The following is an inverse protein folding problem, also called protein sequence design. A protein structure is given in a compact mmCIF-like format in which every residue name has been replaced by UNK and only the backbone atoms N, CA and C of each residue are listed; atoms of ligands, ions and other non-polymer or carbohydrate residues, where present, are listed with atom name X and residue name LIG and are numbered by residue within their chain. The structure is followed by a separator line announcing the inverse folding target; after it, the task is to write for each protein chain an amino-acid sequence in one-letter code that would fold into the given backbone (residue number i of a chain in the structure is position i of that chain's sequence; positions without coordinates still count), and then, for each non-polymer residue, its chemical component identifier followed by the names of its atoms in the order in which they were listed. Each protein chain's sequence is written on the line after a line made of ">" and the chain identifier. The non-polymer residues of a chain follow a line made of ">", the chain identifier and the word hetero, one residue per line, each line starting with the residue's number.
data_IF_654323711425
#
_entry.id   IF_654323711425
#
_cell.length_a   1.000
_cell.length_b   1.000
_cell.length_c   1.000
_cell.angle_alpha   90.00
_cell.angle_beta   90.00
_cell.angle_gamma   90.00
#
_symmetry.space_group_name_H-M   'P 1'
#
loop_
_entity.id
_entity.type
_entity.pdbx_description
1 polymer ?
#
# COMPACT_ATOMS: atom_id res chain seq x y z
N UNK A 1 -7.60 -18.45 0.64
CA UNK A 1 -6.24 -17.78 0.36
C UNK A 1 -5.72 -17.16 -0.75
N UNK A 2 -4.87 -15.73 -0.57
CA UNK A 2 -4.50 -15.26 -1.37
C UNK A 2 -3.15 -16.16 -2.85
N UNK A 3 -3.29 -16.03 -3.93
CA UNK A 3 -2.69 -16.69 -4.72
C UNK A 3 -1.28 -16.18 -5.34
N UNK A 4 -1.88 -14.91 -5.90
CA UNK A 4 -0.90 -14.07 -6.55
C UNK A 4 -1.18 -12.60 -5.88
N UNK A 5 0.31 -11.49 -5.81
CA UNK A 5 -0.68 -10.37 -6.01
C UNK A 5 -0.44 -9.55 -7.19
N UNK A 6 -1.39 -8.85 -6.71
CA UNK A 6 -1.80 -7.82 -8.35
C UNK A 6 -1.26 -7.44 -9.29
N UNK A 7 -0.03 -6.86 -8.51
CA UNK A 7 1.13 -6.16 -10.03
C UNK A 7 1.85 -7.20 -10.25
N UNK A 8 1.71 -8.36 -9.95
CA UNK A 8 2.65 -9.79 -10.73
C UNK A 8 2.01 -10.71 -11.08
N UNK A 9 0.38 -10.27 -12.13
CA UNK A 9 -0.20 -10.68 -12.75
C UNK A 9 -0.06 -10.27 -14.21
N UNK A 10 0.50 -11.28 -14.83
CA UNK A 10 1.30 -11.15 -16.32
C UNK A 10 0.79 -11.64 -17.61
N UNK A 11 0.76 -12.01 -18.42
CA UNK A 11 0.55 -12.85 -19.52
C UNK A 11 0.99 -14.46 -19.20
N UNK A 12 1.68 -14.66 -18.37
CA UNK A 12 1.89 -15.98 -17.54
C UNK A 12 1.09 -16.69 -17.14
N UNK A 13 0.05 -15.82 -16.81
CA UNK A 13 -1.19 -16.43 -15.89
C UNK A 13 -2.01 -16.43 -16.72
N UNK A 14 -2.74 -16.54 -18.23
CA UNK A 14 -3.52 -16.50 -19.18
C UNK A 14 -4.29 -17.97 -18.82
N UNK A 15 -5.60 -18.06 -18.58
CA UNK A 15 -6.61 -18.56 -18.48
C UNK A 15 -6.10 -19.39 -17.02
N UNK A 16 -5.58 -19.31 -16.27
CA UNK A 16 -5.72 -19.16 -15.38
C UNK A 16 -6.36 -18.80 -14.33
N UNK A 17 -6.96 -19.45 -13.05
CA UNK A 17 -7.99 -19.35 -11.85
C UNK A 17 -6.75 -18.86 -11.10
N UNK A 18 -6.86 -17.24 -10.40
CA UNK A 18 -6.11 -16.59 -9.49
C UNK A 18 -7.24 -15.91 -8.78
N UNK A 19 -6.25 -16.13 -7.30
CA UNK A 19 -6.97 -15.26 -5.52
C UNK A 19 -5.99 -14.32 -5.64
N UNK A 20 -6.77 -12.71 -5.90
CA UNK A 20 -5.53 -11.18 -5.37
C UNK A 20 -6.77 -10.71 -4.20
N UNK A 21 -6.17 -10.67 -3.54
CA UNK A 21 -6.76 -9.40 -2.37
C UNK A 21 -5.71 -7.72 -2.32
N UNK A 22 -6.66 -6.86 -2.39
CA UNK A 22 -6.38 -5.38 -2.83
C UNK A 22 -7.18 -4.53 -2.07
N UNK A 23 -7.00 -3.43 -2.18
CA UNK A 23 -7.93 -2.11 -2.17
C UNK A 23 -8.26 -1.83 -3.18
N UNK A 24 -9.52 -1.29 -3.58
CA UNK A 24 -10.28 -0.54 -4.83
C UNK A 24 -9.65 0.67 -4.95
N UNK A 25 -8.76 0.73 -6.12
CA UNK A 25 -8.29 1.79 -6.37
C UNK A 25 -9.38 3.10 -6.99
N UNK A 26 -9.76 2.18 -7.86
CA UNK A 26 -11.05 3.06 -8.77
C UNK A 26 -11.85 1.98 -9.30
N UNK A 27 -13.04 2.52 -9.07
CA UNK A 27 -14.50 1.37 -9.74
C UNK A 27 -15.19 2.08 -10.99
N UNK A 28 -15.27 1.92 -12.24
CA UNK A 28 -15.99 2.42 -13.21
C UNK A 28 -17.15 1.17 -13.33
N UNK A 29 -18.46 1.83 -14.24
CA UNK A 29 -19.39 1.24 -14.38
C UNK A 29 -19.66 1.30 -16.04
N UNK A 30 -19.45 0.82 -17.33
CA UNK A 30 -20.04 0.95 -18.41
C UNK A 30 -20.61 -0.31 -19.08
N UNK A 31 -21.93 0.59 -19.29
CA UNK A 31 -22.85 -0.23 -19.97
C UNK A 31 -23.41 -1.62 -19.61
N UNK A 32 -23.60 -1.80 -17.47
CA UNK A 32 -24.06 -3.05 -17.08
C UNK A 32 -22.70 -3.67 -16.70
N UNK A 33 -21.64 -3.69 -17.19
CA UNK A 33 -20.15 -4.53 -16.78
C UNK A 33 -19.22 -3.25 -15.78
N UNK A 34 -18.75 -3.73 -14.63
CA UNK A 34 -18.36 -3.19 -13.81
C UNK A 34 -16.60 -3.45 -13.40
N UNK A 35 -16.06 -2.31 -13.81
CA UNK A 35 -14.58 -2.27 -13.62
C UNK A 35 -14.13 -2.42 -12.32
N UNK A 36 -13.17 -2.78 -11.45
CA UNK A 36 -12.38 -2.47 -10.63
C UNK A 36 -10.74 -2.91 -10.76
N UNK A 37 -9.85 -1.53 -10.84
CA UNK A 37 -9.13 -1.50 -10.28
C UNK A 37 -8.44 -1.82 -8.96
N UNK A 38 -7.24 -3.09 -8.93
CA UNK A 38 -7.24 -3.62 -7.52
C UNK A 38 -6.05 -3.38 -7.48
N UNK A 39 -5.61 -2.75 -6.08
CA UNK A 39 -4.56 -2.29 -5.90
C UNK A 39 -3.59 -3.11 -4.31
N UNK A 40 -2.41 -3.64 -4.90
CA UNK A 40 -1.83 -3.71 -3.64
C UNK A 40 -0.05 -2.83 -3.48
N UNK A 41 0.45 -4.08 -2.74
CA UNK A 41 1.65 -3.36 -2.48
C UNK A 41 2.66 -3.13 -3.59
N UNK A 42 2.48 -4.54 -4.58
CA UNK A 42 3.56 -4.82 -6.00
C UNK A 42 2.59 -3.72 -7.30
N UNK A 43 1.71 -3.31 -7.19
CA UNK A 43 0.51 -3.00 -8.07
C UNK A 43 -0.73 -2.81 -8.18
N UNK A 44 -1.31 -2.63 -9.18
CA UNK A 44 -2.68 -2.68 -9.76
C UNK A 44 -2.67 -3.46 -11.04
N UNK A 45 -3.98 -4.50 -10.55
CA UNK A 45 -4.49 -5.09 -12.15
C UNK A 45 -6.12 -4.63 -11.89
N UNK A 46 -6.43 -4.96 -13.32
CA UNK A 46 -7.80 -4.40 -13.91
C UNK A 46 -8.49 -5.95 -13.42
N UNK A 47 -9.80 -5.91 -12.75
CA UNK A 47 -10.62 -6.78 -12.67
C UNK A 47 -12.13 -6.42 -13.29
N UNK A 48 -12.60 -7.51 -14.29
CA UNK A 48 -13.58 -7.12 -14.45
C UNK A 48 -14.81 -8.31 -14.35
N UNK A 49 -16.25 -7.49 -13.83
CA UNK A 49 -17.37 -8.33 -13.54
C UNK A 49 -18.16 -7.94 -14.47
N UNK A 50 -18.54 -9.44 -14.86
CA UNK A 50 -20.08 -9.26 -15.80
C UNK A 50 -21.18 -9.06 -14.85
N UNK A 51 -22.52 -9.01 -15.34
CA UNK A 51 -23.66 -8.84 -14.98
C UNK A 51 -23.99 -10.63 -14.87
N UNK A 52 -23.48 -11.58 -15.59
CA UNK A 52 -23.38 -12.67 -15.77
C UNK A 52 -23.56 -13.05 -14.16
N UNK A 53 -22.66 -12.99 -13.47
CA UNK A 53 -22.49 -13.60 -11.95
C UNK A 53 -23.03 -12.35 -10.89
N UNK A 54 -23.92 -12.54 -11.06
CA UNK A 54 -25.06 -11.50 -9.96
C UNK A 54 -24.73 -11.32 -8.98
N UNK A 55 -24.66 -12.11 -8.00
CA UNK A 55 -23.95 -12.17 -6.75
C UNK A 55 -22.60 -11.36 -6.78
N UNK A 56 -21.45 -11.70 -7.03
CA UNK A 56 -20.28 -11.16 -7.41
C UNK A 56 -20.80 -9.48 -8.16
N UNK A 57 -21.74 -9.69 -8.97
CA UNK A 57 -22.00 -7.82 -9.67
C UNK A 57 -22.63 -6.90 -8.51
N UNK A 58 -23.58 -7.86 -7.62
CA UNK A 58 -24.55 -7.05 -6.90
C UNK A 58 -22.94 -6.74 -5.08
N UNK A 59 -22.07 -7.33 -4.79
CA UNK A 59 -21.40 -7.02 -4.30
C UNK A 59 -19.98 -5.74 -5.23
N UNK A 60 -19.57 -5.89 -5.56
CA UNK A 60 -18.74 -4.65 -6.96
C UNK A 60 -19.61 -3.26 -6.81
N UNK A 61 -21.06 -3.66 -7.38
CA UNK A 61 -21.76 -2.56 -7.41
C UNK A 61 -21.66 -1.93 -5.87
N UNK A 62 -21.89 -2.24 -4.67
CA UNK A 62 -21.65 -2.17 -3.41
C UNK A 62 -20.26 -1.06 -3.10
N UNK A 63 -19.49 -1.65 -3.81
CA UNK A 63 -18.08 -1.53 -3.50
C UNK A 63 -17.90 -0.16 -3.45
N UNK A 64 -16.73 0.66 -2.89
CA UNK A 64 -16.36 1.84 -2.60
C UNK A 64 -14.51 2.12 -2.92
N UNK A 65 -14.23 3.32 -3.10
CA UNK A 65 -12.56 3.08 -3.13
C UNK A 65 -11.95 3.07 -1.65
N UNK A 66 -10.92 2.64 -1.93
CA UNK A 66 -10.17 1.99 -0.70
C UNK A 66 -11.00 0.73 0.30
N UNK A 67 -11.73 0.14 -0.03
CA UNK A 67 -12.23 -1.28 0.35
C UNK A 67 -11.44 -2.45 0.23
N UNK A 68 -11.48 -2.99 0.72
CA UNK A 68 -10.47 -4.18 0.88
C UNK A 68 -11.42 -5.88 0.17
N UNK A 69 -10.86 -5.98 -0.56
CA UNK A 69 -11.26 -6.98 -1.52
C UNK A 69 -10.88 -8.08 -1.71
N UNK A 70 -11.22 -9.64 -1.54
CA UNK A 70 -11.24 -10.92 -1.84
C UNK A 70 -11.67 -10.83 -3.51
N UNK A 71 -10.76 -11.38 -4.32
CA UNK A 71 -11.60 -11.38 -6.01
C UNK A 71 -10.72 -12.94 -6.33
N UNK A 72 -11.20 -13.81 -6.66
CA UNK A 72 -11.64 -15.16 -7.46
C UNK A 72 -11.87 -15.06 -8.58
N UNK A 73 -10.87 -15.25 -9.41
CA UNK A 73 -11.16 -15.11 -11.51
C UNK A 73 -10.25 -15.87 -12.23
N UNK A 74 -10.88 -15.73 -13.60
CA UNK A 74 -9.65 -16.10 -14.56
C UNK A 74 -9.23 -15.00 -15.26
N UNK A 75 -7.95 -14.96 -15.56
CA UNK A 75 -6.84 -14.15 -16.23
C UNK A 75 -6.89 -14.20 -17.47
N UNK A 76 -7.27 -13.17 -18.37
CA UNK A 76 -7.32 -13.14 -19.68
C UNK A 76 -6.78 -12.22 -20.24
N UNK A 77 -6.83 -12.16 -21.55
CA UNK A 77 -6.30 -10.60 -22.92
C UNK A 77 -7.31 -9.95 -22.70
N UNK A 78 -6.84 -8.65 -22.32
CA UNK A 78 -8.33 -7.29 -22.47
C UNK A 78 -8.88 -7.10 -24.25
N UNK A 79 -9.33 -7.08 -24.11
CA UNK A 79 -9.93 -6.97 -25.29
C UNK A 79 -9.30 -6.17 -26.52
N UNK A 80 -9.17 -6.15 -27.63
CA UNK A 80 -8.04 -5.17 -28.75
C UNK A 80 -8.61 -4.38 -28.08
N UNK A 81 -7.51 -3.30 -28.69
CA UNK A 81 -7.56 -1.39 -28.54
C UNK A 81 -7.84 -1.17 -27.12
N UNK A 82 -7.97 -1.93 -26.51
CA UNK A 82 -7.94 -1.52 -24.55
C UNK A 82 -6.89 -1.80 -23.69
N UNK A 83 -5.98 -2.14 -24.53
CA UNK A 83 -4.43 -2.03 -23.73
C UNK A 83 -4.05 -0.63 -22.99
N UNK A 84 -3.65 -0.94 -21.76
CA UNK A 84 -3.14 0.38 -21.02
C UNK A 84 -2.04 0.05 -20.72
N UNK A 85 -0.74 0.99 -21.63
CA UNK A 85 0.06 0.97 -21.30
C UNK A 85 1.02 1.67 -20.27
N UNK A 86 0.22 2.45 -19.27
CA UNK A 86 0.39 2.64 -18.32
C UNK A 86 0.41 1.92 -16.94
N UNK A 87 -0.04 0.64 -16.92
CA UNK A 87 -0.02 -0.65 -15.61
C UNK A 87 0.80 -1.57 -16.49
N UNK A 88 1.32 -2.08 -15.97
CA UNK A 88 2.56 -3.17 -15.72
C UNK A 88 1.28 -4.44 -16.05
N UNK A 89 0.86 -4.53 -15.90
CA UNK A 89 -0.63 -5.86 -16.25
C UNK A 89 -1.34 -5.02 -17.36
N UNK A 90 -1.48 -4.20 -17.94
CA UNK A 90 -2.27 -3.77 -19.10
C UNK A 90 -2.67 -4.02 -19.83
N UNK A 91 -2.26 -5.33 -20.49
CA UNK A 91 -2.23 -5.96 -21.29
C UNK A 91 -3.40 -6.95 -20.68
N UNK A 92 -3.50 -7.07 -19.91
CA UNK A 92 -4.42 -8.62 -19.12
C UNK A 92 -5.40 -7.87 -18.23
N UNK A 93 -6.48 -8.66 -17.82
CA UNK A 93 -7.48 -8.82 -17.13
C UNK A 93 -8.40 -9.80 -16.11
N UNK A 94 -8.51 -9.76 -14.77
CA UNK A 94 -8.90 -10.53 -13.99
C UNK A 94 -10.60 -10.59 -14.41
N UNK A 95 -11.04 -12.04 -14.93
CA UNK A 95 -12.80 -11.83 -15.14
C UNK A 95 -12.99 -12.69 -13.90
N UNK A 96 -13.87 -11.61 -13.04
CA UNK A 96 -14.22 -12.49 -11.67
C UNK A 96 -15.37 -13.41 -11.66
N UNK A 97 -14.84 -14.37 -10.89
CA UNK A 97 -16.42 -15.27 -10.80
C UNK A 97 -16.62 -15.21 -9.56
N UNK A 98 -16.24 -14.73 -8.33
CA UNK A 98 -16.35 -14.62 -6.48
C UNK A 98 -15.91 -13.33 -5.98
N UNK A 99 -16.80 -12.74 -5.45
CA UNK A 99 -15.82 -11.34 -4.48
C UNK A 99 -16.43 -11.34 -3.27
N UNK A 100 -15.46 -10.97 -2.54
CA UNK A 100 -15.74 -11.01 -1.05
C UNK A 100 -14.89 -9.73 -0.67
N UNK A 101 -15.82 -9.17 -0.09
CA UNK A 101 -15.54 -7.45 0.81
C UNK A 101 -15.44 -8.19 2.21
N UNK A 102 -13.77 -7.70 2.34
CA UNK A 102 -13.17 -8.11 3.43
C UNK A 102 -13.54 -7.42 4.38
N UNK A 103 -13.35 -6.02 3.81
CA UNK A 103 -13.27 -4.88 5.38
C UNK A 103 -13.90 -3.49 3.78
N UNK A 104 -14.85 -2.93 4.32
CA UNK A 104 -15.49 -1.51 3.92
C UNK A 104 -14.21 -0.42 4.57
N UNK A 105 -14.66 0.48 3.86
CA UNK A 105 -13.63 1.69 4.37
C UNK A 105 -14.75 3.22 4.17
N UNK A 106 -14.76 3.93 5.15
CA UNK A 106 -14.88 5.31 5.00
C UNK A 106 -14.45 5.63 3.94
N UNK A 107 -15.12 6.93 3.20
CA UNK A 107 -14.21 7.54 1.96
C UNK A 107 -13.10 8.29 2.46
N UNK A 108 -11.92 8.20 2.04
CA UNK A 108 -10.81 8.81 2.25
C UNK A 108 -11.20 10.08 1.75
N UNK A 109 -9.90 11.26 3.00
CA UNK A 109 -10.27 12.54 2.70
C UNK A 109 -9.72 12.80 1.74
N UNK A 110 -8.60 12.21 0.49
CA UNK A 110 -8.26 12.03 -0.56
C UNK A 110 -7.87 11.51 -1.19
N UNK A 111 -7.39 11.19 -2.50
CA UNK A 111 -7.04 9.92 -3.80
C UNK A 111 -5.43 9.94 -3.19
N UNK A 112 -4.76 8.35 -2.89
CA UNK A 112 -3.63 8.73 -2.92
C UNK A 112 -3.00 8.68 -4.12
N UNK A 113 -3.22 8.91 -5.42
CA UNK A 113 -2.72 8.70 -6.65
C UNK A 113 -2.68 10.89 -6.92
N UNK A 114 -3.26 11.43 -5.68
CA UNK A 114 -3.43 12.65 -6.03
C UNK A 114 -2.01 13.69 -5.31
N UNK A 115 -1.98 14.37 -6.37
CA UNK A 115 -0.48 15.04 -6.24
C UNK A 115 -0.38 16.09 -5.62
N UNK A 116 -1.59 16.53 -5.95
CA UNK A 116 -1.74 18.65 -5.26
C UNK A 116 -2.72 18.50 -3.49
N UNK A 117 -1.93 17.81 -2.86
CA UNK A 117 -2.49 17.36 -1.60
C UNK A 117 -1.72 18.47 -0.99
N UNK A 118 -2.23 19.45 0.05
CA UNK A 118 -1.55 20.70 1.03
C UNK A 118 -1.07 19.35 2.34
N UNK A 119 0.45 20.18 2.79
CA UNK A 119 1.13 19.63 3.91
C UNK A 119 0.10 19.11 4.87
N UNK A 120 -0.66 19.92 5.27
CA UNK A 120 -1.16 20.04 6.42
C UNK A 120 -2.66 19.23 6.11
N UNK A 121 -2.82 18.98 5.51
CA UNK A 121 -4.44 17.40 5.11
C UNK A 121 -3.57 16.46 5.20
N UNK A 122 -1.87 16.12 4.42
CA UNK A 122 -1.53 14.98 4.62
C UNK A 122 -1.25 14.73 6.24
N UNK A 123 -0.28 15.54 6.46
CA UNK A 123 0.06 15.30 8.24
C UNK A 123 -0.72 15.15 9.13
N UNK A 124 -2.37 15.82 8.68
CA UNK A 124 -3.54 15.13 9.91
C UNK A 124 -4.21 13.67 9.34
N UNK A 125 -3.58 13.35 8.02
CA UNK A 125 -4.47 12.02 7.34
C UNK A 125 -2.95 11.20 6.99
N UNK A 126 -1.81 11.01 8.04
CA UNK A 126 -0.61 10.59 7.97
C UNK A 126 -0.62 8.99 7.69
N UNK A 127 -1.46 8.27 7.64
CA UNK A 127 -1.97 6.90 7.66
C UNK A 127 -2.17 6.53 5.84
N UNK A 128 -2.90 7.94 5.56
CA UNK A 128 -3.28 7.26 4.41
C UNK A 128 -1.80 8.16 3.14
N UNK A 129 -1.48 9.07 3.76
CA UNK A 129 -0.46 9.86 2.84
C UNK A 129 0.86 8.77 2.92
N UNK A 130 0.67 7.43 3.58
CA UNK A 130 2.03 6.80 3.88
C UNK A 130 1.92 6.06 3.07
N UNK A 131 0.70 5.80 2.07
CA UNK A 131 0.10 4.60 0.90
C UNK A 131 0.30 5.36 -0.26
N UNK A 132 0.47 6.87 -0.18
CA UNK A 132 0.79 7.24 -1.69
C UNK A 132 2.35 6.84 -2.20
N UNK A 133 2.24 6.34 -3.50
CA UNK A 133 3.14 6.20 -4.29
C UNK A 133 4.47 6.71 -4.20
N UNK A 134 4.49 7.74 -3.91
CA UNK A 134 5.66 8.75 -3.96
C UNK A 134 6.33 8.26 -2.08
N UNK A 135 5.49 8.51 -0.86
CA UNK A 135 5.67 7.75 0.02
C UNK A 135 6.12 6.65 0.19
N UNK A 136 6.01 5.50 -0.15
CA UNK A 136 5.99 4.28 -0.09
C UNK A 136 7.67 4.38 -1.16
N UNK A 137 7.99 4.89 -1.88
CA UNK A 137 9.13 5.13 -2.63
C UNK A 137 10.00 5.55 -1.81
N UNK A 138 9.77 6.43 -1.20
CA UNK A 138 11.05 7.48 -0.52
C UNK A 138 11.22 6.10 1.02
N UNK A 139 10.44 5.71 1.60
CA UNK A 139 10.64 5.01 2.99
C UNK A 139 10.88 3.39 2.43
N UNK A 140 10.87 2.82 0.96
CA UNK A 140 11.82 1.94 0.75
C UNK A 140 12.98 2.32 0.31
N UNK A 141 13.50 3.19 -0.34
CA UNK A 141 14.51 4.20 -0.27
C UNK A 141 15.78 4.13 1.18
N UNK A 142 14.94 4.57 1.86
CA UNK A 142 15.50 5.05 3.38
C UNK A 142 15.80 3.69 3.94
N UNK A 143 14.57 2.63 4.03
CA UNK A 143 14.61 1.79 4.35
C UNK A 143 16.78 0.60 3.33
N UNK A 144 16.41 0.53 1.98
CA UNK A 144 17.49 0.35 1.17
C UNK A 144 18.82 0.50 1.88
N UNK A 145 19.11 1.62 1.92
CA UNK A 145 20.07 2.55 2.45
C UNK A 145 20.52 2.04 3.67
N UNK A 146 19.74 2.35 4.81
CA UNK A 146 20.24 1.70 6.00
C UNK A 146 20.71 0.54 6.05
N UNK A 147 20.19 -0.66 4.92
CA UNK A 147 20.24 -1.91 5.11
C UNK A 147 21.36 -2.29 4.52
N UNK A 148 21.53 -1.26 3.95
CA UNK A 148 22.71 -1.16 2.83
C UNK A 148 24.02 -0.75 3.89
N UNK A 149 24.18 0.49 4.26
CA UNK A 149 25.10 0.58 5.57
C UNK A 149 25.11 -0.20 6.14
N UNK A 150 23.91 -0.78 7.14
CA UNK A 150 24.47 -1.87 7.88
C UNK A 150 25.02 -3.11 7.45
N UNK A 151 24.75 -3.72 6.37
CA UNK A 151 25.11 -4.68 5.58
C UNK A 151 27.05 -4.68 5.38
N UNK A 152 26.97 -3.48 4.98
CA UNK A 152 28.45 -3.10 4.48
C UNK A 152 29.71 -2.89 5.65
N UNK A 153 28.67 -2.29 6.80
CA UNK A 153 29.41 -2.23 7.95
C UNK A 153 29.95 -3.59 8.85
N UNK A 154 28.86 -4.43 8.62
CA UNK A 154 28.70 -6.34 8.98
C UNK A 154 30.02 -6.73 8.54
N UNK A 155 29.70 -6.73 7.23
CA UNK A 155 30.82 -7.53 5.90
C UNK A 155 32.19 -6.86 6.74
N UNK A 156 32.45 -5.95 7.25
CA UNK A 156 33.68 -4.87 7.43
C UNK A 156 34.08 -5.51 8.86
N UNK A 157 33.50 -6.50 9.61
CA UNK A 157 33.28 -6.11 11.17
C UNK A 157 32.95 -5.35 12.48
N UNK A 158 32.36 -4.74 11.55
CA UNK A 158 31.39 -3.89 12.82
C UNK A 158 30.21 -4.65 12.99
N UNK A 159 29.81 -4.14 14.45
CA UNK A 159 29.01 -4.32 15.19
C UNK A 159 27.42 -3.17 15.16
N UNK A 160 26.25 -3.68 14.92
CA UNK A 160 25.37 -1.94 15.17
C UNK A 160 24.82 -2.56 16.80
N UNK A 161 24.54 -1.72 17.40
CA UNK A 161 24.66 -1.74 19.30
C UNK A 161 23.81 -0.95 19.55
N UNK A 162 22.23 -1.64 19.69
CA UNK A 162 21.34 -0.92 20.08
C UNK A 162 21.15 -0.01 21.46
N UNK A 163 21.85 1.45 21.71
CA UNK A 163 21.88 2.09 22.94
C UNK A 163 20.12 2.56 23.41
N UNK A 164 20.65 2.95 24.95
CA UNK A 164 19.06 3.40 25.10
C UNK A 164 18.95 4.75 25.39
N UNK A 165 17.43 5.15 24.40
CA UNK A 165 17.52 6.46 23.81
C UNK A 165 17.14 6.88 24.58
N UNK A 166 16.59 6.91 25.84
CA UNK A 166 16.76 8.00 26.66
C UNK A 166 18.01 7.67 28.16
N UNK A 167 18.54 8.67 27.70
CA UNK A 167 19.92 8.73 28.97
C UNK A 167 20.11 9.87 29.76
N UNK A 168 21.14 10.18 30.64
CA UNK A 168 21.21 11.00 31.44
C UNK A 168 21.91 12.27 30.27
N UNK A 169 21.58 13.71 30.66
CA UNK A 169 21.95 14.95 30.03
C UNK A 169 23.42 14.92 30.23
N UNK A 170 23.92 15.02 29.12
CA UNK A 170 25.61 15.58 28.67
C UNK A 170 25.88 17.08 28.66
N UNK A 171 26.99 17.23 29.08
CA UNK A 171 27.35 18.63 28.72
C UNK A 171 27.82 19.04 27.56
N UNK A 172 28.36 18.20 26.32
CA UNK A 172 29.03 17.87 25.23
C UNK A 172 28.12 18.21 24.19
N UNK A 173 28.05 18.94 23.29
CA UNK A 173 27.48 19.14 22.23
C UNK A 173 26.01 20.29 22.30
N UNK A 174 25.20 20.05 21.19
CA UNK A 174 24.26 21.17 21.42
C UNK A 174 23.25 20.79 22.35
N UNK A 175 22.26 21.31 22.96
CA UNK A 175 21.17 21.36 23.58
C UNK A 175 20.49 19.98 23.31
N UNK A 176 20.20 18.85 24.86
CA UNK A 176 19.76 18.39 25.19
C UNK A 176 18.33 18.79 25.04
N UNK A 177 17.32 17.81 24.39
CA UNK A 177 15.92 17.15 24.53
C UNK A 177 15.83 17.23 25.66
N UNK A 178 15.24 18.02 26.78
CA UNK A 178 14.64 17.01 28.07
C UNK A 178 13.64 16.22 28.22
N UNK A 179 13.27 15.06 28.97
CA UNK A 179 11.85 14.73 29.23
C UNK A 179 11.56 14.32 30.73
N UNK A 180 10.72 14.93 31.44
CA UNK A 180 10.31 14.92 32.70
C UNK A 180 10.18 13.29 32.71
N UNK A 181 10.84 12.78 34.19
CA UNK A 181 10.24 11.59 34.95
C UNK A 181 9.05 11.36 35.30
N UNK A 182 8.31 10.70 35.37
CA UNK A 182 7.06 9.98 35.98
C UNK A 182 7.41 9.38 36.73
N UNK A 183 8.32 8.82 37.49
CA UNK A 183 8.75 8.56 38.58
C UNK A 183 9.30 9.08 39.72
N UNK A 184 10.04 9.99 39.41
CA UNK A 184 11.24 10.64 40.20
C UNK A 184 10.67 12.05 39.89
N UNK A 185 10.15 12.68 40.74
CA UNK A 185 9.45 14.11 40.32
C UNK A 185 11.10 15.02 40.76
N UNK A 186 10.89 15.87 39.56
CA UNK A 186 11.70 17.05 39.84
C UNK A 186 13.18 16.36 38.58
N UNK A 187 13.58 15.13 38.27
CA UNK A 187 14.47 14.70 37.72
C UNK A 187 14.12 14.30 35.74
N UNK A 188 15.18 14.84 35.27
CA UNK A 188 14.82 14.13 33.74
C UNK A 188 15.52 13.19 33.27
N UNK A 189 14.74 12.99 32.22
CA UNK A 189 16.28 12.42 31.12
C UNK A 189 16.49 13.26 29.59
N UNK A 190 17.27 12.85 29.15
CA UNK A 190 17.46 13.54 28.17
C UNK A 190 17.97 12.72 26.82
N UNK A 191 17.21 13.60 25.45
CA UNK A 191 17.60 13.05 24.43
C UNK A 191 19.08 13.33 23.90
N UNK A 192 19.77 12.68 23.95
CA UNK A 192 21.18 13.50 23.02
C UNK A 192 21.27 13.44 22.20
N UNK A 193 22.19 13.90 21.95
CA UNK A 193 22.54 14.16 20.09
C UNK A 193 23.47 12.21 19.63
#
# INVERSE_FOLDING_TARGET
>A
MRTNYCGLISEQYLDQTVTVKGWVHRRRDHGGVIFIDLRDREGIVQVVIDPDTPEAFKLADSARNEYVLSITGRVRNRPEGTTNDKMVSGKIEILAKEIEILNPAATPPFMIDDENISETVRLQNRVIDLRRPVMQRNLRLRYQVAMGVRRYLDAQGFIDIETPMLTRSTQEGARDYLVPSRVHPGEFFALPQ
#
